data_IF_628553446728
#
_entry.id   IF_628553446728
#
_cell.length_a   1.000
_cell.length_b   1.000
_cell.length_c   1.000
_cell.angle_alpha   90.00
_cell.angle_beta   90.00
_cell.angle_gamma   90.00
#
_symmetry.space_group_name_H-M   'P 1'
#
loop_
_entity.id
_entity.type
_entity.pdbx_description
1 polymer ?
#
# COMPACT_ATOMS: atom_id res chain seq x y z
N UNK A 1 7.31 -7.41 -18.61
CA UNK A 1 8.42 -7.16 -17.77
C UNK A 1 9.72 -7.67 -18.12
N UNK A 2 10.86 -7.19 -18.76
CA UNK A 2 11.94 -8.42 -18.27
C UNK A 2 12.77 -8.37 -17.38
N UNK A 3 14.25 -8.93 -17.33
CA UNK A 3 14.93 -8.70 -16.15
C UNK A 3 15.64 -7.51 -16.34
N UNK A 4 15.91 -7.07 -17.18
CA UNK A 4 16.56 -5.42 -17.73
C UNK A 4 15.87 -4.37 -17.18
N UNK A 5 14.64 -4.80 -17.54
CA UNK A 5 13.64 -3.76 -17.02
C UNK A 5 13.35 -3.47 -15.76
N UNK A 6 13.15 -4.65 -14.52
CA UNK A 6 13.02 -4.76 -13.46
C UNK A 6 14.30 -4.42 -12.30
N UNK A 7 15.76 -4.03 -13.20
CA UNK A 7 16.52 -3.68 -12.55
C UNK A 7 16.89 -2.32 -12.84
N UNK A 8 16.49 -1.56 -13.96
CA UNK A 8 16.25 -0.24 -14.42
C UNK A 8 15.51 -0.07 -13.15
N UNK A 9 14.19 0.01 -13.20
CA UNK A 9 12.88 -0.05 -12.06
C UNK A 9 13.73 0.19 -10.84
N UNK A 10 14.27 -0.66 -10.47
CA UNK A 10 14.74 -0.71 -9.28
C UNK A 10 15.76 0.68 -9.25
N UNK A 11 16.71 0.64 -9.57
CA UNK A 11 17.63 1.27 -9.79
C UNK A 11 17.47 3.02 -9.51
N UNK A 12 16.76 2.86 -10.88
CA UNK A 12 16.24 4.20 -11.29
C UNK A 12 15.24 5.25 -10.17
N UNK A 13 14.15 4.29 -9.55
CA UNK A 13 12.63 4.77 -8.98
C UNK A 13 12.95 4.15 -7.72
N UNK A 14 13.31 3.34 -7.68
CA UNK A 14 13.76 2.45 -5.96
C UNK A 14 14.75 3.47 -5.12
N UNK A 15 15.88 3.08 -5.82
CA UNK A 15 17.58 3.32 -5.31
C UNK A 15 17.98 4.60 -5.50
N UNK A 16 17.50 5.63 -6.63
CA UNK A 16 17.29 6.87 -7.10
C UNK A 16 18.56 6.82 -7.33
N UNK A 17 18.97 6.38 -8.60
CA UNK A 17 20.41 6.09 -9.14
C UNK A 17 20.64 7.26 -10.41
N UNK A 18 21.54 7.71 -10.69
CA UNK A 18 21.21 8.66 -11.43
C UNK A 18 21.46 7.58 -13.29
N UNK A 19 21.07 7.92 -14.37
CA UNK A 19 20.98 7.60 -15.65
C UNK A 19 22.45 7.11 -15.62
N UNK A 20 23.28 8.11 -15.77
CA UNK A 20 24.95 7.60 -15.90
C UNK A 20 25.06 6.18 -15.07
N UNK A 21 25.04 6.60 -13.75
CA UNK A 21 25.37 5.28 -13.01
C UNK A 21 24.40 3.97 -13.45
N UNK A 22 23.27 3.46 -13.86
CA UNK A 22 22.78 2.61 -14.24
C UNK A 22 23.01 2.36 -15.54
N UNK A 23 23.64 3.03 -16.30
CA UNK A 23 24.48 3.15 -17.80
C UNK A 23 25.45 2.45 -17.93
N UNK A 24 26.53 2.51 -17.06
CA UNK A 24 27.89 2.27 -16.21
C UNK A 24 27.50 0.93 -16.26
N UNK A 25 26.48 0.28 -15.07
CA UNK A 25 26.57 -0.88 -13.89
C UNK A 25 25.86 -2.20 -15.37
N UNK A 26 24.72 -1.38 -15.93
CA UNK A 26 24.06 -2.40 -16.76
C UNK A 26 24.27 -2.54 -17.99
N UNK A 27 25.64 -1.85 -18.23
CA UNK A 27 26.07 -1.96 -20.10
C UNK A 27 25.26 -1.71 -20.99
N UNK A 28 23.96 -0.81 -20.76
CA UNK A 28 23.22 -0.03 -21.56
C UNK A 28 23.23 1.22 -21.93
N UNK A 29 22.23 1.31 -23.24
CA UNK A 29 22.31 2.46 -23.54
C UNK A 29 21.33 3.57 -23.03
N UNK A 30 21.31 4.58 -23.53
CA UNK A 30 20.66 6.11 -22.67
C UNK A 30 18.95 5.61 -23.62
N UNK A 31 19.31 5.41 -24.62
CA UNK A 31 18.12 5.47 -25.37
C UNK A 31 17.35 4.01 -25.08
N UNK A 32 18.03 2.94 -24.62
CA UNK A 32 17.42 1.64 -23.82
C UNK A 32 16.43 2.02 -22.71
N UNK A 33 17.47 3.13 -21.71
CA UNK A 33 16.44 3.54 -20.94
C UNK A 33 15.73 4.15 -20.86
N UNK A 34 15.88 5.08 -21.72
CA UNK A 34 14.20 6.20 -22.12
C UNK A 34 12.71 5.43 -22.54
N UNK A 35 13.33 4.48 -23.67
CA UNK A 35 12.45 3.30 -24.09
C UNK A 35 11.51 3.17 -22.93
N UNK A 36 12.30 1.93 -22.24
CA UNK A 36 12.02 1.27 -20.90
C UNK A 36 11.07 2.38 -20.13
N UNK A 37 11.09 3.72 -19.95
CA UNK A 37 10.74 4.19 -19.16
C UNK A 37 9.32 4.98 -19.52
N UNK A 38 9.01 5.08 -20.84
CA UNK A 38 7.96 4.83 -21.61
C UNK A 38 7.14 4.01 -21.69
N UNK A 39 7.34 2.66 -21.82
CA UNK A 39 6.92 1.48 -21.62
C UNK A 39 6.47 0.90 -20.62
N UNK A 40 7.43 0.95 -19.22
CA UNK A 40 6.90 0.92 -17.99
C UNK A 40 6.11 1.68 -17.45
N UNK A 41 5.43 2.77 -17.35
CA UNK A 41 4.64 3.67 -17.59
C UNK A 41 3.69 3.03 -16.24
N UNK A 42 2.69 2.02 -16.20
CA UNK A 42 2.47 1.74 -15.10
C UNK A 42 3.11 0.69 -13.71
N UNK A 43 4.28 0.55 -13.94
CA UNK A 43 5.33 0.22 -13.10
C UNK A 43 5.49 1.34 -12.46
N UNK A 44 5.81 2.41 -13.01
CA UNK A 44 6.59 3.46 -12.18
C UNK A 44 5.64 4.25 -11.60
N UNK A 45 4.64 4.53 -12.22
CA UNK A 45 3.05 5.15 -11.36
C UNK A 45 2.48 4.24 -10.24
N UNK A 46 3.20 3.27 -10.53
CA UNK A 46 2.66 1.97 -8.98
C UNK A 46 3.69 2.20 -7.88
N UNK A 47 5.17 2.64 -8.25
CA UNK A 47 5.94 2.89 -7.07
C UNK A 47 6.04 4.49 -7.42
N UNK A 48 5.95 5.65 -7.64
CA UNK A 48 5.17 6.74 -7.59
C UNK A 48 4.38 6.92 -6.47
N UNK A 49 3.29 6.58 -6.83
CA UNK A 49 2.45 6.27 -5.88
C UNK A 49 2.87 5.82 -4.15
N UNK A 50 3.36 4.78 -3.96
CA UNK A 50 4.36 4.38 -2.73
C UNK A 50 5.42 5.54 -2.36
N UNK A 51 5.78 5.99 -3.13
CA UNK A 51 6.80 6.83 -3.26
C UNK A 51 6.30 8.64 -2.61
N UNK A 52 4.99 8.64 -3.03
CA UNK A 52 4.26 9.50 -2.98
C UNK A 52 3.48 9.59 -1.41
N UNK A 53 3.54 8.51 -0.98
CA UNK A 53 2.90 7.90 0.63
C UNK A 53 4.09 8.32 1.33
N UNK A 54 5.15 7.76 1.34
CA UNK A 54 6.33 7.55 1.90
C UNK A 54 6.73 9.57 2.08
N UNK A 55 7.03 10.36 1.17
CA UNK A 55 6.88 11.46 1.22
C UNK A 55 5.71 11.98 1.80
N UNK A 56 4.49 12.18 1.90
CA UNK A 56 3.66 12.77 2.50
C UNK A 56 3.53 12.31 4.17
N UNK A 57 3.92 11.05 4.28
CA UNK A 57 3.76 10.76 5.56
C UNK A 57 5.16 11.09 6.57
N UNK A 58 6.35 11.43 5.59
CA UNK A 58 7.56 11.92 5.89
C UNK A 58 8.00 11.24 6.88
N UNK A 59 8.09 9.57 6.80
CA UNK A 59 9.10 8.44 6.87
C UNK A 59 9.99 8.85 6.49
N UNK A 60 10.89 8.51 7.95
CA UNK A 60 12.58 8.42 7.81
C UNK A 60 13.18 7.39 7.36
N UNK A 61 14.75 8.11 6.85
CA UNK A 61 15.18 6.76 6.05
C UNK A 61 15.10 6.63 4.67
N UNK A 62 16.05 5.79 3.60
CA UNK A 62 15.88 5.70 2.60
C UNK A 62 14.66 5.11 1.84
N UNK A 63 13.76 5.79 0.78
CA UNK A 63 12.47 5.27 0.22
C UNK A 63 13.07 3.68 -0.22
N UNK A 64 14.21 2.75 -0.37
CA UNK A 64 14.20 1.73 -1.02
C UNK A 64 14.12 0.79 0.29
N UNK A 65 14.22 1.03 1.59
CA UNK A 65 13.87 -0.03 2.55
C UNK A 65 11.95 0.54 3.11
N UNK A 66 11.55 1.61 2.59
CA UNK A 66 10.18 1.53 3.02
C UNK A 66 9.31 1.16 1.97
N UNK A 67 9.97 1.23 0.66
CA UNK A 67 9.42 0.72 -0.73
C UNK A 67 9.37 -1.20 -0.58
N UNK A 68 10.56 -1.70 -0.29
CA UNK A 68 10.36 -3.03 0.28
C UNK A 68 9.55 -3.74 1.60
N UNK A 69 9.43 -2.69 2.95
CA UNK A 69 8.98 -3.00 3.76
C UNK A 69 6.92 -3.32 3.01
N UNK A 70 6.79 -1.92 2.36
CA UNK A 70 5.71 -1.62 1.74
C UNK A 70 5.17 -2.89 0.94
N UNK A 71 5.95 -2.72 0.06
CA UNK A 71 5.50 -4.37 -1.09
C UNK A 71 5.75 -5.86 -0.34
N UNK A 72 6.33 -6.28 1.08
CA UNK A 72 6.21 -7.37 1.21
C UNK A 72 4.69 -7.14 2.12
N UNK A 73 4.40 -6.26 2.82
CA UNK A 73 2.71 -6.52 3.03
C UNK A 73 1.93 -7.37 2.36
N UNK A 74 0.95 -8.17 3.15
CA UNK A 74 -0.32 -8.69 2.70
C UNK A 74 -1.49 -7.53 2.22
N UNK A 75 -1.89 -7.28 1.50
CA UNK A 75 -2.94 -6.43 1.01
C UNK A 75 -3.70 -6.40 1.69
N UNK A 76 -3.90 -6.80 3.45
CA UNK A 76 -5.37 -6.91 4.00
C UNK A 76 -5.41 -5.57 5.24
N UNK A 77 -6.39 -5.53 6.08
CA UNK A 77 -6.04 -4.69 7.26
C UNK A 77 -5.78 -5.31 8.29
N UNK A 78 -4.49 -4.91 9.12
CA UNK A 78 -3.76 -5.23 10.29
C UNK A 78 -4.87 -5.51 11.21
N UNK A 79 -5.90 -5.04 11.26
CA UNK A 79 -7.20 -4.88 12.18
C UNK A 79 -8.39 -5.98 11.99
N UNK A 80 -8.59 -6.31 11.03
CA UNK A 80 -9.83 -6.78 10.62
C UNK A 80 -9.51 -7.97 9.59
N UNK A 81 -8.55 -7.93 9.11
CA UNK A 81 -8.05 -8.80 7.57
C UNK A 81 -8.76 -8.62 6.52
N UNK A 82 -10.03 -7.86 6.55
CA UNK A 82 -10.63 -6.90 4.94
C UNK A 82 -9.41 -7.01 3.97
N UNK A 83 -9.44 -7.08 2.82
CA UNK A 83 -8.65 -7.25 1.74
C UNK A 83 -9.45 -5.73 0.94
N UNK A 84 -8.01 -5.71 0.29
CA UNK A 84 -8.87 -4.41 -0.98
C UNK A 84 -9.40 -4.98 -1.77
N UNK A 85 -9.08 -6.78 -2.09
CA UNK A 85 -10.66 -6.90 -3.15
C UNK A 85 -12.07 -7.19 -2.31
N UNK A 86 -11.90 -7.58 -1.21
CA UNK A 86 -13.16 -7.57 -0.76
C UNK A 86 -13.86 -6.37 -0.56
N UNK A 87 -13.39 -5.36 0.22
CA UNK A 87 -13.40 -4.03 0.12
C UNK A 87 -14.45 -4.07 -1.31
N UNK A 88 -13.74 -3.71 -2.92
CA UNK A 88 -14.15 -3.30 -3.85
C UNK A 88 -15.51 -4.44 -3.84
N UNK A 89 -15.27 -6.01 -3.98
CA UNK A 89 -16.85 -6.96 -3.84
C UNK A 89 -18.08 -6.05 -3.29
N UNK A 90 -17.77 -6.15 -1.99
CA UNK A 90 -18.64 -4.85 -1.59
C UNK A 90 -19.23 -3.83 -1.22
N UNK A 91 -18.33 -3.33 -2.03
CA UNK A 91 -18.91 -1.79 -2.44
C UNK A 91 -18.84 -1.64 -3.91
N UNK A 92 -19.05 -3.16 -4.55
CA UNK A 92 -19.82 -3.07 -6.09
C UNK A 92 -21.03 -3.96 -5.63
N UNK A 93 -21.34 -4.57 -4.87
CA UNK A 93 -22.75 -5.11 -4.29
C UNK A 93 -23.66 -4.34 -3.83
N UNK A 94 -23.08 -3.18 -3.10
CA UNK A 94 -24.00 -2.04 -2.45
C UNK A 94 -23.71 -2.42 -0.72
N UNK A 95 -23.06 -3.03 -0.70
CA UNK A 95 -23.02 -3.91 0.76
C UNK A 95 -22.19 -3.26 1.92
N UNK A 96 -21.85 -2.20 1.09
CA UNK A 96 -20.64 -1.23 2.02
C UNK A 96 -20.72 0.53 1.26
N UNK A 97 -20.45 1.41 1.21
CA UNK A 97 -21.05 2.37 1.77
C UNK A 97 -19.86 3.42 2.62
N UNK A 98 -19.76 4.55 2.45
CA UNK A 98 -19.51 5.24 3.01
C UNK A 98 -18.84 6.83 2.58
N UNK A 99 -19.32 8.26 3.17
CA UNK A 99 -19.58 9.60 2.84
C UNK A 99 -17.94 10.04 2.07
N UNK A 100 -17.05 9.37 2.54
CA UNK A 100 -15.75 9.38 2.18
C UNK A 100 -15.24 8.23 0.69
N UNK A 101 -16.19 7.73 0.41
CA UNK A 101 -15.93 6.98 -0.63
C UNK A 101 -15.05 7.27 -2.18
N UNK A 102 -15.37 8.81 -2.17
CA UNK A 102 -14.63 9.28 -3.08
C UNK A 102 -12.61 10.00 -2.49
N UNK A 103 -12.52 9.71 -1.10
CA UNK A 103 -11.53 9.81 -1.02
C UNK A 103 -10.36 9.35 -0.40
N UNK A 104 -11.25 7.95 0.63
CA UNK A 104 -10.94 7.11 1.21
C UNK A 104 -11.53 6.01 1.32
N UNK A 105 -11.11 4.87 1.83
CA UNK A 105 -12.11 3.39 2.09
C UNK A 105 -12.09 2.84 0.68
N UNK A 106 -11.85 2.93 -0.37
CA UNK A 106 -11.35 2.11 -1.68
C UNK A 106 -10.15 1.18 -1.23
N UNK A 107 -9.18 1.77 -0.70
CA UNK A 107 -7.97 1.05 -0.69
C UNK A 107 -7.34 1.28 0.59
N UNK A 108 -6.62 0.54 1.43
CA UNK A 108 -5.46 -0.12 2.83
C UNK A 108 -4.86 1.48 2.60
N UNK A 109 -5.13 1.91 3.67
CA UNK A 109 -4.00 2.93 4.58
C UNK A 109 -3.22 2.98 5.66
N UNK A 110 -2.25 3.32 5.43
CA UNK A 110 -0.76 3.51 6.38
C UNK A 110 -1.60 4.15 7.34
N UNK A 111 -1.71 3.37 9.02
CA UNK A 111 -1.51 3.58 10.11
C UNK A 111 -0.61 3.05 11.03
N UNK A 112 -0.52 3.96 12.29
CA UNK A 112 0.14 3.66 13.37
C UNK A 112 -0.33 2.85 14.12
N UNK A 113 0.10 1.63 14.60
CA UNK A 113 0.00 0.77 15.72
C UNK A 113 0.07 0.96 17.22
N UNK A 114 1.14 1.97 17.63
CA UNK A 114 0.98 3.08 19.08
C UNK A 114 1.32 4.48 18.11
N UNK A 115 0.08 5.14 18.31
CA UNK A 115 -0.37 6.55 17.90
C UNK A 115 0.44 8.01 18.44
N UNK A 116 1.11 7.75 19.03
CA UNK A 116 2.22 8.15 20.02
C UNK A 116 3.15 8.21 19.27
N UNK A 117 3.72 7.06 18.46
CA UNK A 117 5.00 7.20 17.67
C UNK A 117 4.96 7.74 16.24
N UNK A 118 6.34 8.01 16.15
CA UNK A 118 6.82 9.07 14.48
C UNK A 118 6.47 7.80 13.66
N UNK A 119 5.83 8.03 12.43
CA UNK A 119 6.12 7.10 11.21
C UNK A 119 7.51 6.86 10.89
N UNK A 120 8.70 6.75 11.62
CA UNK A 120 9.60 6.57 10.98
C UNK A 120 10.17 4.97 11.76
N UNK A 121 9.62 4.81 12.38
CA UNK A 121 9.41 3.28 12.76
C UNK A 121 8.36 2.25 11.78
N UNK A 122 9.26 1.65 10.96
CA UNK A 122 8.47 0.37 10.32
C UNK A 122 7.67 -0.73 10.96
N UNK A 123 8.17 -1.05 12.39
CA UNK A 123 7.77 -2.02 13.05
C UNK A 123 6.34 -1.49 13.38
N UNK A 124 6.22 -0.07 13.96
CA UNK A 124 4.68 0.63 14.14
C UNK A 124 3.74 0.91 13.03
N UNK A 125 4.53 0.37 11.79
CA UNK A 125 3.80 0.69 10.86
C UNK A 125 2.60 -0.67 10.31
N UNK A 126 0.90 -0.23 9.79
CA UNK A 126 0.40 -1.72 9.32
C UNK A 126 -0.61 -1.46 8.56
N UNK A 127 -0.80 -1.62 7.78
CA UNK A 127 -2.02 -1.51 6.73
C UNK A 127 -3.53 -1.45 7.59
N UNK A 128 -4.06 -0.52 7.44
CA UNK A 128 -5.41 -0.61 7.77
C UNK A 128 -6.66 0.03 6.79
N UNK A 129 -7.65 -1.03 6.96
CA UNK A 129 -9.14 -0.20 6.20
C UNK A 129 -9.20 1.29 6.96
N UNK A 130 -10.26 1.92 5.81
CA UNK A 130 -10.69 3.13 5.83
C UNK A 130 -11.01 2.92 7.69
N UNK A 131 -12.37 2.14 7.94
CA UNK A 131 -12.98 2.00 9.20
C UNK A 131 -12.35 1.50 10.10
N UNK A 132 -11.20 0.74 10.39
CA UNK A 132 -10.71 0.40 11.84
C UNK A 132 -9.24 1.52 11.84
N UNK A 133 -8.92 1.91 10.74
CA UNK A 133 -8.30 3.65 10.79
C UNK A 133 -8.77 4.69 11.50
N UNK A 134 -9.90 5.11 11.30
CA UNK A 134 -10.87 6.16 11.65
C UNK A 134 -11.60 5.62 13.11
N UNK A 135 -12.00 4.39 12.96
CA UNK A 135 -12.36 3.89 14.52
C UNK A 135 -11.32 4.05 15.58
N UNK A 136 -10.35 3.63 15.08
CA UNK A 136 -8.80 3.06 15.81
C UNK A 136 -8.86 4.43 16.69
N UNK A 137 -8.48 5.44 15.37
CA UNK A 137 -8.27 6.86 16.15
C UNK A 137 -6.93 7.21 16.14
N UNK A 138 -6.47 8.38 16.94
CA UNK A 138 -4.91 8.13 17.38
C UNK A 138 -5.07 8.24 18.98
N UNK A 139 -6.30 7.45 19.73
CA UNK A 139 -6.37 7.33 21.14
C UNK A 139 -5.63 5.85 21.87
N UNK A 140 -6.16 4.53 20.63
CA UNK A 140 -6.24 3.01 21.05
C UNK A 140 -4.43 3.15 20.27
N UNK A 141 -4.22 2.16 20.98
CA UNK A 141 -3.09 1.32 20.46
C UNK A 141 -3.22 0.08 19.52
N UNK A 142 -2.27 -0.38 18.75
CA UNK A 142 -3.30 -1.58 18.07
C UNK A 142 -3.24 -2.96 19.21
N UNK A 143 -3.25 -2.94 20.06
CA UNK A 143 -3.23 -4.19 21.17
C UNK A 143 -4.96 -3.76 21.60
N UNK A 144 -5.00 -2.66 21.98
CA UNK A 144 -6.20 -2.11 22.61
C UNK A 144 -7.52 -2.39 21.96
N UNK A 145 -7.04 -2.00 20.55
CA UNK A 145 -8.05 -2.06 19.82
C UNK A 145 -8.42 -3.53 18.44
N UNK A 146 -7.55 -4.38 18.97
CA UNK A 146 -7.35 -5.40 18.54
C UNK A 146 -8.67 -6.42 18.51
N UNK A 147 -9.48 -6.35 19.90
CA UNK A 147 -10.91 -6.77 20.11
C UNK A 147 -12.27 -6.34 18.92
N UNK A 148 -11.75 -4.69 18.91
CA UNK A 148 -12.56 -3.98 17.57
C UNK A 148 -12.99 -4.68 16.08
N UNK A 149 -11.19 -4.35 16.26
CA UNK A 149 -10.85 -5.28 14.73
C UNK A 149 -11.46 -6.76 14.78
N UNK A 150 -11.62 -7.41 15.45
CA UNK A 150 -12.65 -8.58 15.38
C UNK A 150 -13.90 -8.62 15.40
N UNK A 151 -14.26 -7.80 15.86
CA UNK A 151 -15.67 -7.29 16.02
C UNK A 151 -16.10 -6.41 14.52
N UNK A 152 -14.97 -5.95 13.36
CA UNK A 152 -15.23 -5.69 12.25
C UNK A 152 -15.06 -6.86 11.42
N UNK A 153 -14.04 -7.80 11.76
CA UNK A 153 -13.98 -8.93 10.86
C UNK A 153 -15.06 -9.85 10.57
N UNK A 154 -15.81 -9.80 12.31
CA UNK A 154 -17.19 -10.74 12.07
C UNK A 154 -17.98 -9.84 10.88
N UNK A 155 -18.55 -8.66 10.92
CA UNK A 155 -19.20 -7.61 10.16
C UNK A 155 -18.92 -8.18 8.91
N UNK A 156 -18.16 -8.21 8.58
CA UNK A 156 -17.35 -8.28 7.15
C UNK A 156 -17.19 -9.27 6.37
N UNK A 157 -17.42 -10.18 7.36
CA UNK A 157 -17.87 -12.05 6.51
C UNK A 157 -19.08 -12.09 6.31
N UNK A 158 -19.77 -11.64 7.74
CA UNK A 158 -21.13 -11.25 7.22
C UNK A 158 -22.48 -10.87 6.08
N UNK A 159 -21.47 -10.01 5.54
CA UNK A 159 -21.52 -8.93 4.26
C UNK A 159 -20.89 -9.90 3.09
N UNK A 160 -20.10 -10.42 3.19
CA UNK A 160 -19.19 -10.99 2.12
C UNK A 160 -19.80 -12.37 1.86
N UNK A 161 -20.50 -12.99 3.22
CA UNK A 161 -21.66 -14.78 2.14
C UNK A 161 -22.92 -13.82 2.08
N UNK A 162 -23.24 -12.47 1.89
CA UNK A 162 -24.29 -12.34 1.63
C UNK A 162 -24.08 -12.23 -0.50
N UNK A 163 -22.92 -12.32 -0.34
CA UNK A 163 -22.58 -11.96 -2.54
C UNK A 163 -23.02 -13.47 -2.65
N UNK A 164 -23.19 -13.31 -4.04
CA UNK A 164 -24.27 -14.90 -4.82
C UNK A 164 -22.50 -15.81 -5.08
N UNK A 165 -22.87 -16.78 -4.48
CA UNK A 165 -21.87 -18.25 -5.07
C UNK A 165 -22.24 -17.68 -6.28
N UNK A 166 -20.59 -17.52 -6.89
CA UNK A 166 -20.18 -17.73 -7.86
C UNK A 166 -20.38 -19.18 -8.93
N UNK A 167 -21.89 -18.67 -9.74
CA UNK A 167 -22.17 -20.08 -10.49
C UNK A 167 -21.20 -20.34 -11.77
#
# INVERSE_FOLDING_TARGET
>A
MTDPQKEFLRRHLIEQESYQTIINQMGVTRSDLSGWYDELKMERMAIAKIRDLWLRKKVAGVFADFYTWYTCQERKCGYCNITEAEIKLLLEADLLATKRIDTRGKKLELDRRRPEAAYDDLDNLTLACYWCNNAKTDTFTAEEFAEVGQVFAKIWQQRLAQLPSAG
#
